data_IF_416390656405
#
_entry.id   IF_416390656405
#
_cell.length_a   1.000
_cell.length_b   1.000
_cell.length_c   1.000
_cell.angle_alpha   90.00
_cell.angle_beta   90.00
_cell.angle_gamma   90.00
#
_symmetry.space_group_name_H-M   'P 1'
#
loop_
_entity.id
_entity.type
_entity.pdbx_description
1 polymer ?
#
# COMPACT_ATOMS: atom_id res chain seq x y z
N UNK A 1 -40.24 -52.62 -41.60
CA UNK A 1 -39.22 -52.34 -41.76
C UNK A 1 -38.56 -52.37 -40.57
N UNK A 2 -38.07 -52.49 -39.56
CA UNK A 2 -37.59 -52.57 -38.58
C UNK A 2 -35.95 -52.25 -38.68
N UNK A 3 -35.17 -51.08 -38.49
CA UNK A 3 -33.85 -51.06 -38.40
C UNK A 3 -33.22 -50.95 -37.17
N UNK A 4 -32.54 -52.12 -36.50
CA UNK A 4 -31.82 -52.14 -35.02
C UNK A 4 -30.91 -51.35 -35.44
N UNK A 5 -29.96 -50.58 -34.74
CA UNK A 5 -29.05 -49.89 -35.04
C UNK A 5 -27.93 -50.80 -34.15
N UNK A 6 -26.96 -51.24 -33.96
CA UNK A 6 -25.94 -51.97 -33.35
C UNK A 6 -24.84 -50.90 -33.11
N UNK A 7 -24.86 -50.46 -31.84
CA UNK A 7 -23.39 -49.92 -31.17
C UNK A 7 -22.36 -50.40 -31.19
N UNK A 8 -21.42 -50.13 -31.45
CA UNK A 8 -20.05 -51.09 -31.25
C UNK A 8 -19.35 -50.27 -29.96
N UNK A 9 -19.09 -50.91 -29.06
CA UNK A 9 -18.03 -50.34 -27.63
C UNK A 9 -16.78 -49.51 -28.32
N UNK A 10 -17.34 -47.92 -27.81
CA UNK A 10 -15.72 -47.04 -27.65
C UNK A 10 -14.86 -48.01 -27.42
N UNK A 11 -13.66 -48.12 -28.41
CA UNK A 11 -12.49 -48.39 -27.80
C UNK A 11 -11.70 -47.51 -26.76
N UNK A 12 -11.21 -48.32 -25.60
CA UNK A 12 -10.84 -47.62 -24.09
C UNK A 12 -9.49 -46.98 -25.13
N UNK A 13 -9.44 -45.67 -24.55
CA UNK A 13 -8.53 -44.93 -24.96
C UNK A 13 -7.19 -45.74 -24.25
N UNK A 14 -6.24 -46.45 -25.36
CA UNK A 14 -4.60 -46.68 -24.31
C UNK A 14 -4.41 -45.67 -23.45
N UNK A 15 -3.37 -46.19 -22.33
CA UNK A 15 -3.16 -45.46 -21.56
C UNK A 15 -2.42 -43.96 -22.11
N UNK A 16 -2.84 -42.69 -21.24
CA UNK A 16 -2.82 -41.72 -21.49
C UNK A 16 -0.97 -41.48 -22.10
N UNK A 17 -0.13 -40.67 -22.51
CA UNK A 17 1.50 -40.81 -22.31
C UNK A 17 1.71 -40.41 -20.84
N UNK A 18 2.11 -40.62 -20.00
CA UNK A 18 3.04 -40.56 -18.90
C UNK A 18 2.48 -38.72 -18.17
N UNK A 19 1.84 -38.82 -17.21
CA UNK A 19 2.12 -38.12 -16.31
C UNK A 19 2.73 -37.35 -15.66
N UNK A 20 3.45 -36.21 -15.86
CA UNK A 20 4.57 -35.71 -15.41
C UNK A 20 4.43 -35.99 -13.76
N UNK A 21 5.59 -36.69 -12.92
CA UNK A 21 5.86 -36.84 -11.53
C UNK A 21 5.37 -35.34 -11.10
N UNK A 22 4.61 -35.69 -9.25
CA UNK A 22 4.63 -34.46 -9.31
C UNK A 22 5.77 -33.66 -8.72
N UNK A 23 5.77 -32.59 -8.21
CA UNK A 23 6.73 -32.22 -7.96
C UNK A 23 7.68 -32.27 -6.82
N UNK A 24 8.68 -32.75 -6.55
CA UNK A 24 9.12 -33.10 -4.72
C UNK A 24 8.90 -31.76 -3.98
N UNK A 25 8.83 -32.13 -3.07
CA UNK A 25 8.84 -31.59 -1.80
C UNK A 25 10.11 -30.43 -1.81
N UNK A 26 11.18 -31.00 -2.10
CA UNK A 26 12.29 -29.74 -2.44
C UNK A 26 11.66 -28.43 -3.60
N UNK A 27 11.39 -29.51 -4.97
CA UNK A 27 11.25 -27.95 -5.76
C UNK A 27 10.03 -26.95 -5.54
N UNK A 28 9.16 -27.68 -5.00
CA UNK A 28 8.56 -26.58 -3.85
C UNK A 28 8.32 -25.62 -3.57
N UNK A 29 9.56 -26.30 -2.36
CA UNK A 29 10.20 -25.00 -1.51
C UNK A 29 10.89 -24.32 -2.18
N UNK A 30 11.68 -24.46 -3.18
CA UNK A 30 12.20 -23.82 -4.08
C UNK A 30 11.55 -22.34 -4.89
N UNK A 31 10.37 -23.18 -5.41
CA UNK A 31 9.69 -22.68 -6.21
C UNK A 31 8.83 -21.42 -5.27
N UNK A 32 8.67 -21.42 -3.75
CA UNK A 32 7.88 -20.62 -3.17
C UNK A 32 8.64 -19.65 -2.44
N UNK A 33 10.15 -20.10 -2.28
CA UNK A 33 11.39 -19.22 -2.20
C UNK A 33 11.37 -18.47 -3.47
N UNK A 34 11.50 -18.82 -4.49
CA UNK A 34 11.87 -17.86 -5.74
C UNK A 34 10.43 -16.86 -5.88
N UNK A 35 9.01 -17.36 -5.51
CA UNK A 35 8.09 -16.66 -5.59
C UNK A 35 8.09 -15.61 -4.70
N UNK A 36 8.83 -15.70 -3.49
CA UNK A 36 8.56 -14.82 -1.99
C UNK A 36 9.78 -13.86 -2.67
N UNK A 37 10.63 -14.08 -3.24
CA UNK A 37 12.07 -13.27 -3.52
C UNK A 37 11.35 -12.33 -5.10
N UNK A 38 10.54 -12.69 -5.90
CA UNK A 38 10.35 -12.02 -6.79
C UNK A 38 8.93 -10.64 -6.14
N UNK A 39 8.32 -11.41 -5.45
CA UNK A 39 7.59 -10.79 -4.61
C UNK A 39 7.84 -9.36 -3.73
N UNK A 40 8.85 -9.78 -3.11
CA UNK A 40 9.79 -8.26 -2.36
C UNK A 40 10.20 -8.14 -3.12
N UNK A 41 11.04 -7.82 -3.74
CA UNK A 41 11.63 -7.46 -5.51
C UNK A 41 10.24 -6.24 -5.89
N UNK A 42 8.97 -6.98 -6.40
CA UNK A 42 7.80 -5.99 -6.62
C UNK A 42 7.88 -4.98 -5.72
N UNK A 43 7.76 -5.58 -4.26
CA UNK A 43 7.18 -4.32 -3.14
C UNK A 43 8.16 -3.47 -2.89
N UNK A 44 9.32 -3.45 -3.07
CA UNK A 44 10.39 -2.26 -3.31
C UNK A 44 10.12 -1.29 -4.14
N UNK A 45 10.03 -1.95 -5.72
CA UNK A 45 9.64 -0.47 -7.01
C UNK A 45 8.60 0.00 -6.31
N UNK A 46 7.50 -0.78 -5.86
CA UNK A 46 6.01 0.23 -5.78
C UNK A 46 6.16 0.60 -4.27
N UNK A 47 7.05 0.93 -3.32
CA UNK A 47 7.82 1.78 -2.42
C UNK A 47 8.43 2.96 -3.15
N UNK A 48 9.15 2.58 -3.85
CA UNK A 48 10.19 3.59 -4.52
C UNK A 48 9.41 4.71 -5.55
N UNK A 49 7.97 4.17 -6.06
CA UNK A 49 7.27 4.66 -6.77
C UNK A 49 6.62 5.65 -5.72
N UNK A 50 5.65 4.87 -5.05
CA UNK A 50 4.93 5.89 -3.65
C UNK A 50 5.95 6.83 -3.31
N UNK A 51 7.07 7.03 -2.99
CA UNK A 51 8.59 7.95 -2.21
C UNK A 51 8.60 8.62 -3.18
N UNK A 52 8.45 8.27 -5.00
CA UNK A 52 8.48 9.09 -5.79
C UNK A 52 7.26 10.40 -5.76
N UNK A 53 6.47 9.85 -5.63
CA UNK A 53 4.57 10.39 -5.68
C UNK A 53 4.67 11.51 -4.48
N UNK A 54 4.87 11.03 -3.61
CA UNK A 54 5.00 11.70 -2.15
C UNK A 54 5.71 13.26 -2.20
N UNK A 55 6.32 13.20 -3.62
CA UNK A 55 6.96 14.63 -3.19
C UNK A 55 7.82 15.37 -2.34
N UNK A 56 8.83 16.05 -2.26
CA UNK A 56 9.55 16.68 -1.64
C UNK A 56 8.32 17.44 -0.17
N UNK A 57 8.71 16.25 1.12
CA UNK A 57 8.30 17.10 2.43
C UNK A 57 8.52 18.11 2.91
N UNK A 58 9.79 18.43 2.27
CA UNK A 58 10.29 19.99 3.08
C UNK A 58 9.86 21.19 1.91
N UNK A 59 8.98 21.12 0.46
CA UNK A 59 8.71 21.83 -0.70
C UNK A 59 6.99 22.48 0.43
N UNK A 60 6.93 23.38 1.12
CA UNK A 60 5.96 23.93 1.19
C UNK A 60 5.31 24.73 0.26
N UNK A 61 3.80 24.88 0.26
CA UNK A 61 3.49 26.18 -0.57
C UNK A 61 3.57 27.24 -0.36
N UNK A 62 4.23 28.19 -0.70
CA UNK A 62 4.35 29.52 -0.10
C UNK A 62 6.08 30.05 0.33
N UNK A 63 6.81 29.02 0.51
CA UNK A 63 8.26 29.10 1.01
C UNK A 63 8.41 30.34 1.88
N UNK A 64 8.89 31.83 1.32
CA UNK A 64 9.17 32.52 2.37
C UNK A 64 7.68 33.75 2.07
N UNK A 65 6.81 33.19 1.20
CA UNK A 65 5.89 34.19 1.74
C UNK A 65 4.70 33.76 2.52
N UNK A 66 5.34 32.61 3.30
CA UNK A 66 4.77 32.74 4.77
C UNK A 66 4.74 33.34 5.64
N UNK A 67 3.61 34.42 6.16
CA UNK A 67 3.84 35.13 7.05
C UNK A 67 4.86 34.59 8.13
N UNK A 68 6.19 35.19 8.29
CA UNK A 68 6.40 34.80 9.67
C UNK A 68 5.91 34.21 10.92
N UNK A 69 5.97 33.02 11.97
CA UNK A 69 5.56 32.62 13.33
C UNK A 69 4.37 33.93 13.93
N UNK A 70 5.22 34.93 14.41
CA UNK A 70 4.67 36.10 14.85
C UNK A 70 4.44 37.05 14.18
N UNK A 71 4.12 37.09 12.67
CA UNK A 71 4.11 38.23 12.18
C UNK A 71 2.09 37.96 11.82
N UNK A 72 1.54 39.53 12.53
CA UNK A 72 -0.17 39.99 13.06
C UNK A 72 -0.30 39.47 11.06
N UNK A 73 -0.97 38.71 11.12
CA UNK A 73 -1.84 38.14 9.31
C UNK A 73 -3.65 38.96 9.64
N UNK A 74 -3.60 39.97 11.00
CA UNK A 74 -4.83 40.56 11.36
C UNK A 74 -5.98 39.65 11.98
N UNK A 75 -5.88 38.77 12.29
CA UNK A 75 -6.46 37.94 12.56
C UNK A 75 -6.96 38.19 13.77
N UNK A 76 -8.38 38.20 14.49
CA UNK A 76 -8.33 38.96 15.75
C UNK A 76 -7.85 38.01 16.80
N UNK A 77 -7.49 36.67 16.94
CA UNK A 77 -7.10 36.12 17.97
C UNK A 77 -5.51 36.35 18.12
N UNK A 78 -4.64 36.94 16.86
CA UNK A 78 -3.41 37.87 16.78
C UNK A 78 -3.37 38.69 17.44
N UNK A 79 -4.21 39.45 17.65
CA UNK A 79 -4.17 41.28 17.91
C UNK A 79 -4.66 40.69 19.50
N UNK A 80 -5.26 39.58 19.76
CA UNK A 80 -5.17 39.43 21.35
C UNK A 80 -3.84 39.15 21.88
N UNK A 81 -3.56 37.76 21.19
CA UNK A 81 -2.34 37.45 21.45
C UNK A 81 -0.96 38.76 21.60
N UNK A 82 -1.10 39.91 20.69
CA UNK A 82 -0.05 40.52 20.89
C UNK A 82 -0.14 41.60 22.08
N UNK A 83 -1.53 41.58 22.11
CA UNK A 83 -1.71 43.05 23.19
C UNK A 83 -1.19 42.16 24.45
N UNK A 84 -0.92 41.11 24.93
CA UNK A 84 -1.09 40.45 25.84
C UNK A 84 -2.45 40.46 26.86
N UNK A 85 -2.44 39.75 27.71
CA UNK A 85 -3.20 39.74 28.64
C UNK A 85 -2.28 39.80 29.95
N UNK A 86 -3.00 41.06 31.08
CA UNK A 86 -2.38 41.25 32.49
C UNK A 86 -2.94 39.81 32.94
N UNK A 87 -4.38 39.47 33.08
CA UNK A 87 -4.49 38.17 33.86
C UNK A 87 -3.31 36.67 33.37
N UNK A 88 -1.94 37.20 34.09
CA UNK A 88 -1.99 35.34 34.47
C UNK A 88 -2.37 34.81 35.40
N UNK A 89 -3.47 33.97 35.31
CA UNK A 89 -4.16 32.98 36.49
C UNK A 89 -3.16 32.42 36.86
N UNK A 90 -2.12 32.18 37.26
CA UNK A 90 -1.18 31.25 37.58
C UNK A 90 -1.48 31.94 39.34
N UNK A 91 -1.83 32.73 39.70
CA UNK A 91 -1.98 33.16 41.31
C UNK A 91 -3.23 32.53 42.13
N UNK A 92 -4.45 32.53 40.87
CA UNK A 92 -5.83 32.09 41.38
C UNK A 92 -5.73 30.91 42.40
N UNK A 93 -5.18 30.75 43.48
CA UNK A 93 -5.59 29.94 44.30
C UNK A 93 -6.36 30.36 45.61
N UNK A 94 -7.30 30.91 44.90
CA UNK A 94 -9.04 30.84 45.84
C UNK A 94 -10.03 29.87 46.18
N UNK A 95 -9.49 29.50 47.54
CA UNK A 95 -10.50 28.46 48.20
C UNK A 95 -12.05 28.68 47.68
#
# INVERSE_FOLDING_TARGET
MNNVHTFAPRPRPAAAPLALPAPSQAEVRRQIEEAAQAALDTADRLIALLDRLDGDADREDGADAEPSLGAPEGHASQVVWLRGSSSDTEQDTAR
#
